data_IF_942416841127
#
_entry.id   IF_942416841127
#
_cell.length_a   1.000
_cell.length_b   1.000
_cell.length_c   1.000
_cell.angle_alpha   90.00
_cell.angle_beta   90.00
_cell.angle_gamma   90.00
#
_symmetry.space_group_name_H-M   'P 1'
#
loop_
_entity.id
_entity.type
_entity.pdbx_description
1 polymer ?
#
# COMPACT_ATOMS: atom_id res chain seq x y z
N UNK A 1 -1.86 -10.61 8.50
CA UNK A 1 -0.99 -11.32 7.78
C UNK A 1 0.29 -11.39 7.21
N UNK A 2 1.21 -12.45 8.54
CA UNK A 2 2.69 -12.04 7.70
C UNK A 2 3.27 -13.13 7.08
N UNK A 3 4.31 -13.03 5.96
CA UNK A 3 4.59 -14.07 4.98
C UNK A 3 5.91 -13.37 5.32
N UNK A 4 6.77 -14.56 5.31
CA UNK A 4 8.39 -14.97 5.26
C UNK A 4 8.53 -15.02 3.32
N UNK A 5 9.25 -14.85 3.24
CA UNK A 5 9.99 -14.88 1.38
C UNK A 5 11.22 -15.41 1.38
N UNK A 6 12.10 -14.79 2.16
CA UNK A 6 13.65 -15.52 2.30
C UNK A 6 13.67 -15.24 3.84
N UNK A 7 14.74 -16.30 4.34
CA UNK A 7 15.55 -15.93 5.49
C UNK A 7 16.07 -14.30 6.21
N UNK A 8 15.58 -13.61 5.08
CA UNK A 8 16.05 -12.09 5.49
C UNK A 8 14.79 -11.03 5.09
N UNK A 9 13.53 -12.04 4.88
CA UNK A 9 12.52 -10.63 4.14
C UNK A 9 11.39 -11.18 4.61
N UNK A 10 10.76 -10.51 5.78
CA UNK A 10 9.39 -10.39 6.27
C UNK A 10 8.27 -9.75 5.38
N UNK A 11 7.40 -10.00 4.99
CA UNK A 11 6.22 -8.93 4.58
C UNK A 11 5.03 -9.07 5.71
N UNK A 12 4.73 -7.84 5.87
CA UNK A 12 2.96 -7.81 6.93
C UNK A 12 2.43 -7.11 5.88
N UNK A 13 0.98 -7.23 5.89
CA UNK A 13 -0.57 -7.15 5.43
C UNK A 13 -0.64 -6.51 6.84
N UNK A 14 -1.59 -5.30 6.47
CA UNK A 14 -2.17 -4.44 7.33
C UNK A 14 -3.58 -4.09 6.63
N UNK A 15 -4.89 -4.58 7.83
CA UNK A 15 -5.84 -4.13 7.18
C UNK A 15 -6.65 -2.80 7.60
N UNK A 16 -6.90 -1.77 7.34
CA UNK A 16 -7.43 -0.76 7.96
C UNK A 16 -8.86 -0.72 8.80
N UNK A 17 -9.27 -2.06 9.57
CA UNK A 17 -10.63 -1.97 9.75
C UNK A 17 -9.73 -2.50 11.26
N UNK A 18 -9.05 -3.40 11.40
CA UNK A 18 -8.68 -4.16 12.88
C UNK A 18 -7.12 -3.53 14.01
N UNK A 19 -7.71 -2.75 14.99
CA UNK A 19 -6.51 -2.46 15.83
C UNK A 19 -5.39 -3.65 15.87
N UNK A 20 -5.58 -4.86 15.93
CA UNK A 20 -5.19 -5.90 15.73
C UNK A 20 -3.76 -6.25 15.24
N UNK A 21 -3.89 -5.79 13.44
CA UNK A 21 -3.16 -5.25 12.76
C UNK A 21 -1.52 -4.30 13.23
N UNK A 22 -1.82 -3.91 13.85
CA UNK A 22 -1.12 -2.13 14.18
C UNK A 22 0.32 -3.29 15.29
N UNK A 23 -1.11 -4.43 16.59
CA UNK A 23 0.31 -4.57 17.19
C UNK A 23 0.86 -5.97 17.34
N UNK A 24 0.45 -6.87 15.62
CA UNK A 24 1.39 -7.78 15.19
C UNK A 24 2.81 -6.90 14.66
N UNK A 25 2.36 -5.93 13.90
CA UNK A 25 3.58 -5.23 13.55
C UNK A 25 4.73 -4.71 14.27
N UNK A 26 4.21 -4.12 15.17
CA UNK A 26 5.05 -3.81 16.79
C UNK A 26 5.73 -5.08 16.92
N UNK A 27 5.11 -6.02 17.45
CA UNK A 27 5.36 -7.28 17.74
C UNK A 27 6.86 -8.07 17.06
N UNK A 28 6.43 -7.88 15.55
CA UNK A 28 7.25 -8.75 14.79
C UNK A 28 8.60 -7.55 14.79
N UNK A 29 8.24 -6.30 14.72
CA UNK A 29 9.47 -5.05 14.58
C UNK A 29 10.22 -5.51 15.74
N UNK A 30 9.75 -5.65 17.12
CA UNK A 30 10.88 -5.97 18.46
C UNK A 30 10.87 -7.37 17.91
N UNK A 31 10.50 -8.40 17.46
CA UNK A 31 11.29 -10.12 17.96
C UNK A 31 12.20 -10.03 16.92
N UNK A 32 11.80 -9.54 16.18
CA UNK A 32 12.85 -9.69 14.52
C UNK A 32 14.09 -8.60 14.72
N UNK A 33 14.05 -7.63 15.00
CA UNK A 33 15.08 -6.86 15.32
C UNK A 33 15.54 -6.53 14.15
N UNK A 34 14.42 -5.86 13.17
CA UNK A 34 15.39 -5.67 11.72
C UNK A 34 16.41 -4.60 11.52
N UNK A 35 17.39 -4.72 10.58
CA UNK A 35 17.67 -3.59 9.99
C UNK A 35 17.33 -2.72 9.63
N UNK A 36 16.38 -2.87 8.72
CA UNK A 36 15.13 -2.20 7.85
C UNK A 36 14.02 -2.22 7.88
N UNK A 37 13.17 -1.33 8.28
CA UNK A 37 11.51 -1.78 8.40
C UNK A 37 11.24 -1.15 7.27
N UNK A 38 10.61 -1.22 5.18
CA UNK A 38 10.22 -0.71 4.52
C UNK A 38 8.44 -0.81 4.86
N UNK A 39 8.22 0.56 4.14
CA UNK A 39 7.05 0.83 4.66
C UNK A 39 5.99 1.30 3.33
N UNK A 40 5.16 1.02 3.02
CA UNK A 40 3.86 1.47 1.67
C UNK A 40 3.70 3.12 2.02
N UNK A 41 4.89 3.93 1.97
CA UNK A 41 4.18 5.09 2.03
C UNK A 41 5.58 6.03 0.81
N UNK A 42 4.95 6.90 0.48
CA UNK A 42 5.66 7.85 -0.29
C UNK A 42 6.37 9.29 0.44
N UNK A 43 7.06 9.70 -0.06
CA UNK A 43 7.64 10.74 0.87
C UNK A 43 6.45 11.84 0.70
N UNK A 44 5.61 12.15 -0.15
CA UNK A 44 4.43 13.04 0.09
C UNK A 44 3.40 12.52 0.62
N UNK A 45 3.34 11.54 1.39
CA UNK A 45 2.15 11.10 1.88
C UNK A 45 2.84 10.99 3.33
N UNK A 46 3.87 11.10 3.29
CA UNK A 46 4.52 10.62 4.64
C UNK A 46 4.55 12.27 5.45
N UNK A 47 4.83 13.33 4.81
CA UNK A 47 5.09 14.27 5.19
C UNK A 47 3.53 15.13 4.95
N UNK A 48 2.72 14.77 4.63
CA UNK A 48 0.85 14.83 4.90
C UNK A 48 1.03 13.80 6.20
N UNK A 49 0.84 13.10 6.31
CA UNK A 49 0.40 12.71 7.33
C UNK A 49 1.28 12.77 8.68
N UNK A 50 2.64 12.73 9.18
CA UNK A 50 3.29 13.84 9.85
C UNK A 50 2.86 15.28 10.15
N UNK A 51 2.35 15.98 9.03
CA UNK A 51 1.80 17.23 8.82
C UNK A 51 0.31 17.69 9.71
N UNK A 52 -0.15 16.79 8.91
CA UNK A 52 -1.58 17.01 9.65
C UNK A 52 -2.08 16.56 11.02
N UNK A 53 -0.50 16.36 11.83
CA UNK A 53 -0.91 16.22 13.18
C UNK A 53 -0.52 17.80 13.41
N UNK A 54 0.27 18.29 12.68
CA UNK A 54 0.81 19.56 13.27
C UNK A 54 -0.35 20.76 12.00
N UNK A 55 -1.64 21.07 12.57
CA UNK A 55 -2.34 22.67 12.33
C UNK A 55 -2.11 23.30 10.90
N UNK A 56 -1.40 22.98 10.11
CA UNK A 56 -0.99 24.11 8.60
C UNK A 56 -1.53 22.99 7.64
N UNK A 57 -2.86 23.34 7.48
CA UNK A 57 -3.01 23.06 5.73
C UNK A 57 -2.89 23.76 4.30
N UNK A 58 -1.84 24.17 4.29
CA UNK A 58 -1.53 25.08 3.07
C UNK A 58 -2.86 24.74 1.77
N UNK A 59 -4.04 26.00 1.71
CA UNK A 59 -4.49 25.48 0.54
C UNK A 59 -3.41 26.56 -0.66
N UNK A 60 -3.11 26.10 -1.76
CA UNK A 60 -2.62 26.36 -3.08
C UNK A 60 -2.66 25.66 -4.09
N UNK A 61 -4.27 26.59 -4.79
CA UNK A 61 -3.73 27.28 -6.25
C UNK A 61 -4.34 26.22 -7.23
N UNK A 62 -5.56 26.75 -7.79
CA UNK A 62 -6.31 26.11 -9.42
C UNK A 62 -7.61 25.99 -9.02
N UNK A 63 -8.57 26.53 -10.53
CA UNK A 63 -9.72 26.59 -10.41
C UNK A 63 -10.48 24.90 -11.12
N UNK A 64 -9.38 24.31 -11.02
CA UNK A 64 -9.71 22.69 -11.89
C UNK A 64 -8.65 21.71 -10.43
N UNK A 65 -7.57 22.50 -10.05
CA UNK A 65 -7.52 21.35 -8.89
C UNK A 65 -8.42 21.49 -7.22
N UNK A 66 -9.71 22.42 -7.33
CA UNK A 66 -10.73 22.40 -6.52
C UNK A 66 -11.55 21.86 -6.62
N UNK A 67 -12.22 20.92 -7.63
CA UNK A 67 -12.70 19.71 -7.87
C UNK A 67 -12.04 18.49 -7.23
N UNK A 68 -11.01 18.42 -8.26
CA UNK A 68 -9.74 17.18 -7.87
C UNK A 68 -9.71 17.31 -6.59
N UNK A 69 -9.33 18.37 -5.69
CA UNK A 69 -9.07 18.60 -4.05
C UNK A 69 -10.77 18.08 -3.13
N UNK A 70 -11.59 18.23 -3.91
CA UNK A 70 -12.81 17.84 -3.32
C UNK A 70 -12.93 16.36 -3.61
N UNK A 71 -13.11 15.37 -5.06
CA UNK A 71 -13.27 14.65 -5.35
C UNK A 71 -12.24 13.54 -4.34
N UNK A 72 -10.91 14.08 -3.88
CA UNK A 72 -10.08 13.53 -3.43
C UNK A 72 -9.81 13.51 -1.97
N UNK A 73 -10.48 14.56 -1.41
CA UNK A 73 -11.02 15.17 -0.21
C UNK A 73 -12.29 13.88 0.09
N UNK A 74 -13.16 13.90 -0.82
CA UNK A 74 -14.33 12.79 -0.40
C UNK A 74 -14.23 11.42 -0.34
N UNK A 75 -13.21 11.36 -1.35
CA UNK A 75 -13.07 9.82 -0.63
C UNK A 75 -12.28 9.55 0.21
N UNK A 76 -11.10 10.52 0.64
CA UNK A 76 -10.61 10.29 2.21
C UNK A 76 -11.31 10.52 3.10
N UNK A 77 -11.87 11.45 2.90
CA UNK A 77 -13.23 11.18 4.21
C UNK A 77 -14.21 10.18 4.32
N UNK A 78 -14.76 10.07 3.13
CA UNK A 78 -15.60 8.44 3.17
C UNK A 78 -14.53 7.63 3.69
N UNK A 79 -13.85 7.02 3.44
CA UNK A 79 -12.62 6.61 4.16
C UNK A 79 -12.05 6.41 5.62
N UNK A 80 -12.17 8.05 5.85
CA UNK A 80 -11.84 7.99 7.00
C UNK A 80 -13.33 8.14 8.05
N UNK A 81 -14.31 7.88 7.54
CA UNK A 81 -15.68 8.31 8.67
C UNK A 81 -16.26 6.48 8.55
N UNK A 82 -15.79 6.24 7.50
CA UNK A 82 -16.02 4.11 8.13
C UNK A 82 -15.21 3.62 8.81
N UNK A 83 -13.73 4.18 9.14
CA UNK A 83 -12.63 3.28 9.83
C UNK A 83 -12.60 3.59 11.10
N UNK A 84 -13.07 4.77 11.46
CA UNK A 84 -12.40 5.68 12.64
C UNK A 84 -10.66 6.02 12.86
N UNK A 85 -10.17 5.42 11.99
CA UNK A 85 -8.54 5.95 11.94
C UNK A 85 -8.39 6.06 10.59
N UNK A 86 -7.08 7.55 10.39
CA UNK A 86 -6.93 8.44 9.18
C UNK A 86 -6.28 7.32 8.62
N UNK A 87 -6.53 6.58 7.29
CA UNK A 87 -5.35 5.62 6.53
C UNK A 87 -4.12 5.94 6.91
N UNK A 88 -3.39 5.18 6.55
CA UNK A 88 -1.63 6.04 6.88
C UNK A 88 -1.53 5.77 8.18
N UNK A 89 -2.09 5.43 9.19
CA UNK A 89 -1.65 5.92 10.56
C UNK A 89 -0.95 4.16 11.03
N UNK A 90 -1.28 3.07 10.25
CA UNK A 90 -0.52 2.07 10.63
C UNK A 90 0.91 1.93 10.36
N UNK A 91 0.95 2.59 8.96
CA UNK A 91 2.46 2.53 8.59
C UNK A 91 2.90 3.84 8.80
N UNK A 92 2.36 5.05 9.70
CA UNK A 92 3.27 5.66 10.73
C UNK A 92 3.46 4.88 12.38
N UNK A 93 2.79 3.76 12.40
CA UNK A 93 3.06 3.13 13.51
C UNK A 93 4.41 2.32 13.10
N UNK A 94 4.02 1.50 11.83
CA UNK A 94 5.48 0.74 11.96
C UNK A 94 6.66 1.52 12.09
N UNK A 95 6.09 3.00 11.46
CA UNK A 95 7.33 3.95 11.18
C UNK A 95 8.84 4.14 12.69
N UNK A 96 7.45 4.29 13.50
CA UNK A 96 7.90 4.67 15.24
C UNK A 96 8.19 3.75 15.49
N UNK A 97 8.08 2.07 15.47
CA UNK A 97 8.05 0.71 15.72
C UNK A 97 9.47 0.58 15.67
N UNK A 98 10.10 1.30 14.22
CA UNK A 98 11.01 0.53 13.52
C UNK A 98 12.23 1.86 14.42
N UNK A 99 12.06 3.11 14.16
CA UNK A 99 12.66 3.90 15.00
C UNK A 99 13.12 3.25 16.58
N UNK A 100 12.17 3.20 17.39
CA UNK A 100 12.35 2.59 18.27
C UNK A 100 13.12 1.30 18.59
N UNK A 101 12.96 0.35 17.66
CA UNK A 101 14.16 -0.53 17.84
C UNK A 101 15.34 -0.07 17.03
N UNK A 102 15.94 0.81 16.58
CA UNK A 102 16.74 1.06 16.17
C UNK A 102 17.44 0.92 14.44
N UNK A 103 15.95 0.66 13.83
CA UNK A 103 15.92 -0.13 12.67
C UNK A 103 15.81 1.50 11.71
N UNK A 104 16.69 1.07 10.57
CA UNK A 104 16.40 2.17 9.42
C UNK A 104 15.14 2.05 8.59
N UNK A 105 14.62 3.17 8.14
CA UNK A 105 13.22 3.34 7.89
C UNK A 105 13.10 3.90 6.13
N UNK A 106 12.39 2.85 5.49
CA UNK A 106 12.63 2.88 3.95
C UNK A 106 11.29 2.94 3.26
N UNK A 107 10.81 4.41 2.49
CA UNK A 107 9.51 4.71 2.22
C UNK A 107 9.78 4.13 0.08
N UNK A 108 8.87 2.61 0.74
CA UNK A 108 9.06 1.98 -0.62
C UNK A 108 7.98 2.15 -2.04
N UNK A 109 6.53 3.15 -1.27
CA UNK A 109 5.85 3.58 -2.54
C UNK A 109 6.00 4.56 -3.63
N UNK A 110 5.31 4.32 -4.78
CA UNK A 110 5.58 5.53 -5.58
C UNK A 110 4.63 7.07 -5.49
N UNK A 111 5.09 7.56 -5.85
CA UNK A 111 4.55 9.09 -5.42
C UNK A 111 2.90 9.07 -5.90
N UNK A 112 2.04 9.43 -5.02
CA UNK A 112 0.88 9.05 -5.01
C UNK A 112 0.46 10.07 -6.64
N UNK A 113 0.83 11.48 -6.76
CA UNK A 113 0.37 11.87 -8.03
C UNK A 113 0.32 11.43 -9.22
N UNK A 114 1.46 10.55 -8.86
CA UNK A 114 1.76 9.81 -10.95
C UNK A 114 0.49 8.83 -10.98
N UNK A 115 0.48 7.85 -10.04
CA UNK A 115 -0.45 6.75 -9.81
C UNK A 115 -1.99 7.53 -9.55
N UNK A 116 -2.59 8.85 -9.88
CA UNK A 116 -3.71 9.45 -9.52
C UNK A 116 -3.79 9.67 -11.13
N UNK A 117 -2.50 10.30 -11.68
CA UNK A 117 -2.37 10.83 -13.18
C UNK A 117 -2.62 10.12 -13.94
N UNK A 118 -2.05 9.18 -13.53
CA UNK A 118 -2.01 7.55 -14.91
C UNK A 118 -3.86 6.84 -14.48
N UNK A 119 -4.40 6.79 -13.21
CA UNK A 119 -5.18 6.74 -12.86
C UNK A 119 -6.82 7.54 -13.68
N UNK A 120 -6.56 8.77 -13.79
CA UNK A 120 -7.46 9.60 -14.24
C UNK A 120 -7.25 9.44 -15.66
N UNK A 121 -5.73 9.29 -16.35
CA UNK A 121 -5.76 8.84 -17.75
C UNK A 121 -6.68 7.76 -18.20
N UNK A 122 -6.18 6.60 -17.49
CA UNK A 122 -6.72 4.90 -17.58
C UNK A 122 -8.12 4.71 -17.99
N UNK A 123 -8.80 5.59 -16.74
CA UNK A 123 -10.43 5.59 -16.92
C UNK A 123 -11.22 5.77 -18.57
N UNK A 124 -10.90 6.22 -18.75
CA UNK A 124 -11.06 6.92 -20.10
C UNK A 124 -12.12 8.30 -19.93
N UNK A 125 -13.28 8.52 -20.80
CA UNK A 125 -14.20 9.84 -20.25
C UNK A 125 -15.49 8.76 -20.13
N UNK A 126 -15.95 7.36 -20.54
CA UNK A 126 -16.90 6.34 -19.96
C UNK A 126 -16.46 5.51 -19.23
N UNK A 127 -15.97 5.94 -18.01
CA UNK A 127 -15.60 5.30 -16.72
C UNK A 127 -15.63 5.71 -15.68
N UNK A 128 -15.86 7.48 -16.58
CA UNK A 128 -16.01 7.98 -15.49
C UNK A 128 -17.75 8.63 -15.34
N UNK A 129 -18.33 8.75 -16.34
CA UNK A 129 -19.42 8.62 -16.61
C UNK A 129 -20.45 7.26 -16.12
N UNK A 130 -19.51 6.38 -16.06
CA UNK A 130 -20.74 4.95 -15.60
C UNK A 130 -20.30 5.48 -14.03
N UNK A 131 -19.16 5.45 -13.23
CA UNK A 131 -19.17 5.61 -12.20
C UNK A 131 -20.14 6.52 -11.32
N UNK A 132 -20.07 8.03 -12.35
CA UNK A 132 -21.22 8.77 -11.88
C UNK A 132 -22.80 8.01 -12.07
N UNK A 133 -23.15 7.56 -12.87
CA UNK A 133 -24.20 6.69 -12.92
C UNK A 133 -24.30 5.75 -11.93
N UNK A 134 -23.29 4.58 -11.54
CA UNK A 134 -23.62 4.10 -10.65
C UNK A 134 -23.64 4.73 -9.01
N UNK A 135 -22.59 4.99 -8.76
CA UNK A 135 -22.84 6.25 -7.53
C UNK A 135 -24.12 6.99 -6.98
N UNK A 136 -24.60 7.03 -8.36
CA UNK A 136 -26.01 7.87 -8.41
C UNK A 136 -26.84 7.08 -8.18
N UNK A 137 -26.64 5.76 -9.16
CA UNK A 137 -27.73 4.51 -8.51
C UNK A 137 -27.45 3.99 -7.55
N UNK A 138 -26.36 3.96 -6.48
CA UNK A 138 -26.11 3.53 -4.96
C UNK A 138 -27.19 3.63 -4.18
N UNK A 139 -27.14 5.31 -4.11
CA UNK A 139 -27.83 6.09 -3.54
C UNK A 139 -29.56 6.08 -3.11
N UNK A 140 -29.83 5.73 -4.78
CA UNK A 140 -31.25 4.87 -4.98
C UNK A 140 -31.46 3.82 -3.99
N UNK A 141 -32.56 3.35 -3.34
CA UNK A 141 -33.05 2.57 -2.29
C UNK A 141 -33.37 1.23 -2.83
N UNK A 142 -32.43 0.60 -3.41
CA UNK A 142 -31.82 -0.55 -4.56
C UNK A 142 -30.43 -1.33 -3.95
N UNK A 143 -30.59 -1.82 -2.59
CA UNK A 143 -29.89 -3.59 -2.63
C UNK A 143 -28.62 -3.73 -2.45
N UNK A 144 -28.11 -3.76 -1.25
CA UNK A 144 -27.94 -5.26 -0.31
C UNK A 144 -26.65 -4.90 0.88
N UNK A 145 -27.54 -4.99 1.92
CA UNK A 145 -26.59 -5.05 3.21
C UNK A 145 -26.30 -6.65 2.74
N UNK A 146 -24.78 -6.27 3.14
CA UNK A 146 -23.79 -7.61 3.24
C UNK A 146 -23.30 -7.50 4.28
N UNK A 147 -23.90 -9.28 4.51
CA UNK A 147 -23.58 -9.82 5.80
C UNK A 147 -21.99 -9.86 5.98
N UNK A 148 -21.87 -9.36 7.05
CA UNK A 148 -20.02 -9.47 7.05
C UNK A 148 -19.71 -10.59 8.35
N UNK A 149 -20.14 -11.38 8.90
CA UNK A 149 -20.49 -12.33 10.11
C UNK A 149 -19.70 -13.38 9.14
N UNK A 150 -18.36 -14.00 9.61
CA UNK A 150 -17.35 -14.60 9.31
C UNK A 150 -17.10 -15.03 7.56
N UNK A 151 -16.20 -13.72 7.46
CA UNK A 151 -15.32 -13.53 6.39
C UNK A 151 -14.07 -13.49 6.69
N UNK A 152 -12.87 -13.92 6.02
CA UNK A 152 -11.72 -12.86 6.63
C UNK A 152 -11.33 -11.77 5.84
N UNK A 153 -9.98 -11.14 6.17
CA UNK A 153 -9.71 -9.81 5.93
C UNK A 153 -9.07 -10.36 4.22
N UNK A 154 -8.53 -11.28 4.15
CA UNK A 154 -7.91 -11.93 3.33
C UNK A 154 -8.81 -11.85 2.01
N UNK A 155 -10.03 -12.69 2.57
CA UNK A 155 -11.22 -13.26 1.48
C UNK A 155 -12.25 -11.94 0.80
N UNK A 156 -12.04 -10.94 1.70
CA UNK A 156 -12.94 -9.64 1.43
C UNK A 156 -11.72 -8.56 0.48
N UNK A 157 -10.57 -8.67 1.33
CA UNK A 157 -9.23 -8.09 0.10
C UNK A 157 -9.73 -8.55 -1.15
N UNK A 158 -9.44 -9.82 -1.58
CA UNK A 158 -9.12 -10.89 -2.80
C UNK A 158 -10.65 -10.57 -3.61
N UNK A 159 -11.33 -10.47 -3.14
CA UNK A 159 -13.25 -9.94 -3.64
C UNK A 159 -13.23 -8.85 -4.11
N UNK A 160 -12.82 -7.51 -3.23
CA UNK A 160 -12.30 -5.81 -3.47
C UNK A 160 -11.43 -5.90 -4.86
N UNK A 161 -10.80 -6.59 -4.86
CA UNK A 161 -9.60 -6.58 -6.19
C UNK A 161 -10.36 -7.53 -7.18
N UNK A 162 -10.44 -8.39 -7.02
CA UNK A 162 -11.38 -9.40 -8.53
C UNK A 162 -12.63 -8.23 -8.43
N UNK A 163 -13.16 -7.43 -7.83
CA UNK A 163 -14.41 -6.78 -8.20
C UNK A 163 -14.04 -5.37 -9.05
N UNK A 164 -12.74 -4.77 -8.56
CA UNK A 164 -11.92 -3.83 -9.01
C UNK A 164 -11.51 -4.08 -10.80
N UNK A 165 -10.73 -4.87 -10.58
CA UNK A 165 -10.60 -5.90 -12.22
C UNK A 165 -11.39 -5.99 -13.17
N UNK A 166 -12.72 -6.34 -12.74
CA UNK A 166 -13.14 -6.43 -13.61
C UNK A 166 -14.26 -5.55 -14.25
N UNK A 167 -14.58 -4.30 -13.13
CA UNK A 167 -14.98 -3.41 -13.16
C UNK A 167 -14.13 -2.51 -14.11
N UNK A 168 -12.78 -2.07 -13.98
CA UNK A 168 -11.90 -1.36 -14.84
C UNK A 168 -10.34 -1.97 -14.61
N UNK A 169 -9.73 -2.70 -15.36
CA UNK A 169 -8.45 -3.72 -15.83
C UNK A 169 -7.84 -2.05 -15.57
N UNK A 170 -7.67 -1.47 -16.35
CA UNK A 170 -6.87 -0.53 -16.30
C UNK A 170 -6.62 0.44 -15.06
N UNK A 171 -7.75 0.56 -14.24
CA UNK A 171 -8.23 1.04 -12.82
C UNK A 171 -7.29 0.12 -11.82
N UNK A 172 -7.03 -1.08 -12.22
CA UNK A 172 -6.80 -1.91 -11.31
C UNK A 172 -5.05 -2.14 -11.39
N UNK A 173 -4.94 -2.22 -13.24
CA UNK A 173 -3.01 -2.04 -13.14
C UNK A 173 -2.55 -0.68 -12.78
N UNK A 174 -3.04 0.16 -12.60
CA UNK A 174 -3.00 1.88 -11.79
C UNK A 174 -2.96 1.61 -10.69
N UNK A 175 -3.46 1.08 -10.02
CA UNK A 175 -3.83 1.58 -8.32
C UNK A 175 -2.77 0.15 -7.35
N UNK A 176 -3.05 -1.02 -8.48
CA UNK A 176 -1.92 -2.53 -7.90
C UNK A 176 -1.22 -2.68 -8.27
N UNK A 177 -1.00 -3.24 -9.86
CA UNK A 177 -0.15 -3.90 -9.99
C UNK A 177 1.51 -3.02 -10.41
N UNK A 178 1.14 -1.62 -11.04
CA UNK A 178 2.00 -1.30 -11.33
C UNK A 178 3.18 -0.21 -9.82
N UNK A 179 2.15 -0.35 -8.76
CA UNK A 179 2.43 -0.25 -7.38
C UNK A 179 3.24 -0.92 -6.62
N UNK A 180 2.81 -2.66 -6.77
CA UNK A 180 3.47 -3.49 -6.49
C UNK A 180 4.81 -3.66 -7.17
N UNK A 181 4.92 -3.93 -8.54
CA UNK A 181 6.09 -3.83 -9.19
C UNK A 181 7.04 -2.86 -8.76
N UNK A 182 6.55 -1.37 -9.00
CA UNK A 182 7.48 -0.38 -7.93
C UNK A 182 8.21 -0.71 -6.68
N UNK A 183 7.25 -1.16 -6.11
CA UNK A 183 7.48 -1.39 -4.47
C UNK A 183 8.26 -2.87 -4.55
N UNK A 184 8.36 -3.57 -5.14
CA UNK A 184 8.82 -5.51 -5.31
C UNK A 184 10.08 -4.27 -5.78
N UNK A 185 10.39 -3.41 -6.88
CA UNK A 185 12.09 -3.11 -7.48
C UNK A 185 12.63 -2.36 -5.81
N UNK A 186 12.12 -1.44 -5.72
CA UNK A 186 12.57 -0.67 -4.45
C UNK A 186 13.26 -1.75 -2.73
N UNK A 187 12.40 -3.07 -2.82
CA UNK A 187 12.64 -3.88 -1.70
C UNK A 187 14.10 -4.73 -2.44
N UNK A 188 13.82 -5.33 -3.57
CA UNK A 188 14.98 -5.71 -4.13
C UNK A 188 16.68 -5.12 -4.65
N UNK A 189 16.63 -3.80 -4.58
CA UNK A 189 17.60 -3.00 -3.77
C UNK A 189 17.63 -2.63 -2.55
N UNK A 190 16.81 -2.38 -2.06
CA UNK A 190 17.19 -2.58 -0.82
C UNK A 190 17.80 -4.49 0.01
N UNK A 191 17.63 -5.14 -0.52
CA UNK A 191 17.89 -6.54 -0.19
C UNK A 191 19.40 -6.95 -1.08
N UNK A 192 19.79 -6.44 -1.49
CA UNK A 192 20.85 -6.04 -2.63
C UNK A 192 21.86 -5.83 -1.56
N UNK A 193 21.77 -4.17 -1.10
CA UNK A 193 22.79 -3.58 -0.22
C UNK A 193 22.64 -3.45 1.04
N UNK A 194 21.64 -4.16 2.22
CA UNK A 194 21.63 -4.56 3.19
C UNK A 194 21.49 -6.10 3.13
N UNK A 195 22.59 -6.19 4.62
CA UNK A 195 22.60 -7.60 4.82
C UNK A 195 21.85 -8.21 6.04
N UNK A 196 21.11 -7.36 6.74
CA UNK A 196 20.13 -7.88 7.61
C UNK A 196 18.90 -8.43 7.34
N UNK A 197 18.36 -8.70 8.58
CA UNK A 197 16.78 -8.75 8.51
C UNK A 197 16.08 -7.47 7.62
N UNK A 198 14.84 -7.52 6.97
CA UNK A 198 14.04 -6.55 6.49
C UNK A 198 12.61 -6.98 7.11
N UNK A 199 11.65 -6.09 6.82
CA UNK A 199 10.77 -6.20 7.61
C UNK A 199 10.01 -5.16 6.51
N UNK A 200 8.60 -5.80 6.05
CA UNK A 200 8.05 -5.19 4.89
C UNK A 200 6.54 -4.92 5.24
N UNK A 201 5.77 -3.84 5.48
CA UNK A 201 4.73 -3.06 5.63
C UNK A 201 3.69 -2.88 4.65
N UNK A 202 3.22 -3.52 4.23
CA UNK A 202 1.89 -3.35 3.43
C UNK A 202 0.69 -3.59 3.37
N UNK A 203 -0.53 -2.31 2.82
CA UNK A 203 -1.60 -2.40 2.86
C UNK A 203 -2.12 -4.16 2.48
N UNK A 204 -3.40 -4.63 3.21
CA UNK A 204 -3.32 -5.95 2.83
C UNK A 204 -4.02 -5.69 1.22
N UNK A 205 -4.42 -4.79 0.65
CA UNK A 205 -4.41 -4.66 -1.10
C UNK A 205 -3.47 -5.36 -2.08
N UNK A 206 -2.15 -4.66 -1.27
CA UNK A 206 -1.03 -5.12 -2.05
C UNK A 206 -0.34 -7.01 -1.45
N UNK A 207 -0.61 -7.24 -0.64
CA UNK A 207 0.07 -8.12 -0.30
C UNK A 207 0.39 -9.46 -1.00
N UNK A 208 -1.27 -9.51 -2.12
CA UNK A 208 -1.19 -11.05 -2.68
C UNK A 208 -0.34 -10.98 -3.71
N UNK A 209 -0.26 -9.97 -4.47
CA UNK A 209 0.26 -9.41 -5.98
C UNK A 209 2.01 -9.10 -5.68
N UNK A 210 2.25 -8.64 -4.37
CA UNK A 210 3.36 -8.02 -3.49
C UNK A 210 4.07 -9.53 -3.41
N UNK A 211 3.79 -10.34 -2.71
CA UNK A 211 4.26 -11.60 -2.27
C UNK A 211 4.50 -12.35 -3.23
N UNK A 212 4.06 -12.40 -4.58
CA UNK A 212 3.84 -13.34 -5.77
C UNK A 212 5.43 -13.05 -6.31
N UNK A 213 5.49 -11.68 -6.85
CA UNK A 213 6.50 -11.31 -7.49
C UNK A 213 7.78 -10.89 -6.64
N UNK A 214 8.10 -10.77 -5.09
CA UNK A 214 8.89 -11.27 -4.47
C UNK A 214 9.36 -12.41 -4.04
N UNK A 215 8.54 -13.66 -4.13
CA UNK A 215 8.85 -14.78 -4.53
C UNK A 215 9.66 -15.56 -5.54
N UNK A 216 8.68 -14.45 -6.90
CA UNK A 216 9.61 -15.22 -7.67
C UNK A 216 10.48 -14.39 -8.51
N UNK A 217 11.30 -13.05 -7.17
CA UNK A 217 12.15 -13.01 -7.65
C UNK A 217 13.36 -13.50 -6.82
N UNK A 218 12.86 -13.82 -5.12
CA UNK A 218 14.02 -14.81 -4.81
C UNK A 218 14.35 -16.39 -5.07
N UNK A 219 13.41 -16.87 -6.04
CA UNK A 219 13.42 -18.18 -6.39
C UNK A 219 14.64 -18.10 -7.95
N UNK A 220 14.71 -16.83 -8.82
CA UNK A 220 15.56 -16.51 -9.50
C UNK A 220 17.46 -15.84 -9.16
N UNK A 221 17.49 -16.02 -8.03
CA UNK A 221 18.40 -15.15 -6.67
C UNK A 221 18.74 -13.52 -7.12
N UNK A 222 17.54 -12.94 -7.70
CA UNK A 222 17.47 -11.15 -7.40
C UNK A 222 18.20 -10.84 -6.17
N UNK A 223 18.15 -11.06 -5.17
CA UNK A 223 18.32 -10.63 -4.21
C UNK A 223 19.91 -11.14 -3.40
N UNK A 224 20.69 -11.66 -4.48
CA UNK A 224 21.91 -11.53 -4.16
C UNK A 224 22.67 -10.82 -4.45
N UNK A 225 23.44 -10.15 -3.54
CA UNK A 225 24.39 -9.04 -4.13
C UNK A 225 25.42 -9.53 -4.96
N UNK A 226 25.64 -8.28 -5.32
CA UNK A 226 26.95 -8.06 -6.49
C UNK A 226 28.47 -8.99 -5.91
N UNK A 227 28.95 -8.99 -4.80
CA UNK A 227 30.13 -9.42 -4.37
C UNK A 227 29.68 -11.02 -4.07
N UNK A 228 28.50 -11.81 -4.06
CA UNK A 228 28.25 -13.06 -4.30
C UNK A 228 27.96 -14.42 -5.86
N UNK A 229 28.69 -13.35 -6.91
CA UNK A 229 28.32 -14.03 -7.80
C UNK A 229 29.56 -14.24 -7.86
N UNK A 230 29.81 -15.59 -7.73
CA UNK A 230 30.74 -16.52 -8.33
C UNK A 230 30.86 -16.29 -9.69
N UNK A 231 31.74 -15.66 -10.04
CA UNK A 231 32.59 -15.45 -11.59
C UNK A 231 33.34 -17.30 -12.24
N UNK A 232 32.35 -17.82 -12.62
CA UNK A 232 33.28 -18.80 -13.34
C UNK A 232 33.67 -18.31 -14.76
N UNK A 233 34.94 -17.91 -14.75
CA UNK A 233 35.74 -17.88 -15.99
C UNK A 233 35.88 -19.18 -16.70
N UNK A 234 35.06 -19.58 -17.40
CA UNK A 234 35.59 -20.63 -18.56
C UNK A 234 36.37 -20.83 -19.75
#
# INVERSE_FOLDING_TARGET
MIKTISDRLTLIGTAHILPESVEEVKKEIQEKNPEIVAVELCPSRYVALTTEGNGERSQGGGSGTALMNKVLYFVQNRFAQQTGSPAGKEMLTAIESAQNAGAEVELIDQDISITLQKFMKGLGFWGKLRLLIESVLSILPFGKKIDLENITEEEVVERLLKELKEFSEPAYNVLIRERNQYMADRITRIMKISSGQIICVVGAGHMPGLYDELEAREEKGDFDSWENIEFKIE
#
